data_IF_395409225947
#
_entry.id   IF_395409225947
#
_cell.length_a   1.000
_cell.length_b   1.000
_cell.length_c   1.000
_cell.angle_alpha   90.00
_cell.angle_beta   90.00
_cell.angle_gamma   90.00
#
_symmetry.space_group_name_H-M   'P 1'
#
loop_
_entity.id
_entity.type
_entity.pdbx_description
1 polymer ?
#
# COMPACT_ATOMS: atom_id res chain seq x y z
N UNK A 1 -17.43 10.53 -9.32
CA UNK A 1 -17.74 10.24 -8.30
C UNK A 1 -17.60 8.30 -8.60
N UNK A 2 -17.74 7.73 -9.50
CA UNK A 2 -17.00 6.07 -9.17
C UNK A 2 -15.40 6.15 -9.89
N UNK A 3 -14.99 7.68 -10.21
CA UNK A 3 -13.50 7.18 -10.09
C UNK A 3 -12.40 7.60 -8.88
N UNK A 4 -13.69 8.44 -7.77
CA UNK A 4 -13.06 8.35 -6.87
C UNK A 4 -13.48 7.20 -5.79
N UNK A 5 -13.91 6.83 -5.60
CA UNK A 5 -14.73 5.26 -5.02
C UNK A 5 -12.99 4.56 -5.12
N UNK A 6 -13.39 3.64 -6.51
CA UNK A 6 -12.12 3.10 -6.88
C UNK A 6 -10.85 3.54 -6.32
N UNK A 7 -10.61 4.86 -6.88
CA UNK A 7 -8.88 5.25 -6.65
C UNK A 7 -8.79 5.10 -5.05
N UNK A 8 -9.80 5.70 -4.45
CA UNK A 8 -9.79 5.34 -2.59
C UNK A 8 -9.56 4.00 -2.16
N UNK A 9 -10.42 2.55 -2.65
CA UNK A 9 -10.31 1.53 -2.56
C UNK A 9 -8.78 0.84 -2.85
N UNK A 10 -8.25 1.16 -3.96
CA UNK A 10 -7.25 1.15 -4.50
C UNK A 10 -6.01 1.26 -3.28
N UNK A 11 -6.22 2.46 -3.05
CA UNK A 11 -5.47 3.29 -1.70
C UNK A 11 -5.90 2.67 -0.91
N UNK A 12 -6.89 1.93 -0.11
CA UNK A 12 -7.21 0.93 1.03
C UNK A 12 -6.85 -0.17 0.55
N UNK A 13 -6.64 -0.97 -0.34
CA UNK A 13 -6.10 -2.46 -1.02
C UNK A 13 -4.67 -2.22 -0.31
N UNK A 14 -3.75 -0.68 -1.04
CA UNK A 14 -2.57 -0.84 -0.92
C UNK A 14 -2.11 -0.37 0.74
N UNK A 15 -2.76 0.19 1.38
CA UNK A 15 -2.27 0.19 3.01
C UNK A 15 -2.68 -0.94 3.56
N UNK A 16 -3.65 -1.74 3.45
CA UNK A 16 -4.05 -3.46 3.62
C UNK A 16 -2.40 -4.36 3.61
N UNK A 17 -2.29 -3.95 2.35
CA UNK A 17 -1.43 -4.57 1.71
C UNK A 17 0.21 -4.15 2.37
N UNK A 18 0.40 -2.75 2.65
CA UNK A 18 1.26 -2.46 3.41
C UNK A 18 1.12 -2.82 4.73
N UNK A 19 0.72 -2.94 5.79
CA UNK A 19 0.05 -3.75 7.06
C UNK A 19 0.49 -5.05 7.54
N UNK A 20 -0.12 -6.00 6.07
CA UNK A 20 0.33 -6.99 6.27
C UNK A 20 1.47 -7.30 5.97
N UNK A 21 2.33 -6.92 5.52
CA UNK A 21 3.78 -7.00 5.21
C UNK A 21 4.29 -6.93 6.33
N UNK A 22 4.24 -5.73 6.67
CA UNK A 22 5.02 -5.45 8.47
C UNK A 22 3.92 -6.52 9.58
N UNK A 23 2.83 -6.87 9.66
CA UNK A 23 2.65 -7.62 10.45
C UNK A 23 2.65 -8.85 10.16
N UNK A 24 3.18 -9.77 9.09
CA UNK A 24 3.59 -11.02 8.69
C UNK A 24 5.28 -10.96 9.17
N UNK A 25 5.80 -10.25 8.89
CA UNK A 25 7.40 -9.78 9.79
C UNK A 25 7.47 -10.25 10.88
N UNK A 26 6.42 -9.28 11.80
CA UNK A 26 5.84 -9.19 13.44
C UNK A 26 5.75 -10.82 13.82
N UNK A 27 4.72 -11.90 13.15
CA UNK A 27 4.26 -12.53 13.62
C UNK A 27 5.50 -13.48 13.06
N UNK A 28 6.03 -14.00 11.97
CA UNK A 28 7.49 -14.43 12.01
C UNK A 28 8.48 -14.18 13.29
N UNK A 29 8.60 -13.26 14.00
CA UNK A 29 9.38 -13.18 14.75
C UNK A 29 9.02 -13.69 16.35
N UNK A 30 7.82 -13.96 16.25
CA UNK A 30 7.17 -14.55 17.39
C UNK A 30 7.91 -15.49 18.80
N UNK A 31 8.22 -16.55 17.97
CA UNK A 31 9.37 -17.79 18.44
C UNK A 31 11.00 -17.10 18.64
N UNK A 32 11.26 -15.84 18.28
CA UNK A 32 12.45 -14.92 18.33
C UNK A 32 13.24 -14.86 19.55
N UNK A 33 14.15 -15.09 20.03
CA UNK A 33 14.24 -15.39 21.21
C UNK A 33 15.17 -13.61 21.51
N UNK A 34 15.41 -13.08 20.39
CA UNK A 34 15.73 -11.68 20.53
C UNK A 34 14.72 -10.79 19.55
N UNK A 35 14.32 -9.58 20.04
CA UNK A 35 13.51 -8.85 19.03
C UNK A 35 14.85 -7.28 19.25
N UNK A 36 15.19 -7.47 17.90
CA UNK A 36 16.18 -6.14 17.58
C UNK A 36 15.76 -5.42 16.25
N UNK A 37 16.23 -4.61 15.88
CA UNK A 37 15.93 -3.65 14.51
C UNK A 37 16.49 -4.67 13.65
N UNK A 38 17.51 -4.90 13.77
CA UNK A 38 18.58 -5.86 12.70
C UNK A 38 17.63 -7.06 12.62
N UNK A 39 17.17 -8.04 13.92
CA UNK A 39 16.01 -9.37 13.29
C UNK A 39 14.34 -9.23 12.44
N UNK A 40 14.64 -7.70 12.98
CA UNK A 40 13.28 -7.44 12.26
C UNK A 40 13.28 -7.25 11.03
N UNK A 41 14.38 -6.13 10.63
CA UNK A 41 14.76 -6.08 9.24
C UNK A 41 15.04 -7.71 8.51
N UNK A 42 15.54 -8.40 8.80
CA UNK A 42 15.98 -9.93 8.26
C UNK A 42 14.15 -10.58 8.05
N UNK A 43 13.78 -10.41 9.12
CA UNK A 43 12.27 -11.09 9.15
C UNK A 43 11.45 -10.40 7.93
N UNK A 44 11.63 -9.26 7.63
CA UNK A 44 11.02 -8.20 6.38
C UNK A 44 11.54 -9.17 5.19
N UNK A 45 12.31 -9.46 5.20
CA UNK A 45 13.36 -9.76 4.19
C UNK A 45 12.72 -11.14 3.43
N UNK A 46 11.76 -11.52 4.21
CA UNK A 46 11.02 -13.00 3.42
C UNK A 46 10.16 -13.01 3.45
N UNK A 47 9.42 -11.92 3.19
CA UNK A 47 8.21 -11.06 2.15
C UNK A 47 8.50 -11.05 0.94
N UNK A 48 7.73 -11.73 0.27
CA UNK A 48 8.03 -12.15 -1.33
C UNK A 48 8.30 -10.50 -2.00
N UNK A 49 9.19 -9.99 -2.76
CA UNK A 49 9.21 -8.94 -3.18
C UNK A 49 7.79 -9.04 -4.41
N UNK A 50 7.03 -9.59 -4.51
CA UNK A 50 5.85 -9.98 -5.42
C UNK A 50 4.87 -8.84 -4.33
N UNK A 51 4.87 -9.12 -3.35
CA UNK A 51 3.90 -8.42 -2.15
C UNK A 51 4.10 -6.93 -2.47
N UNK A 52 5.49 -6.82 -2.23
CA UNK A 52 5.86 -5.03 -2.73
C UNK A 52 5.51 -4.34 -4.00
N UNK A 53 5.55 -5.34 -4.88
CA UNK A 53 5.31 -4.29 -6.50
C UNK A 53 4.15 -4.47 -6.30
N UNK A 54 2.55 -5.24 -5.87
CA UNK A 54 1.57 -5.23 -5.35
C UNK A 54 1.01 -3.86 -4.68
N UNK A 55 1.60 -3.94 -3.61
CA UNK A 55 1.56 -2.66 -2.94
C UNK A 55 1.66 -1.06 -3.45
N UNK A 56 3.22 -0.85 -4.24
CA UNK A 56 3.05 0.15 -4.91
C UNK A 56 2.43 -0.02 -6.46
N UNK A 57 1.88 -0.89 -7.08
CA UNK A 57 1.43 -0.60 -7.97
C UNK A 57 -0.29 -0.40 -7.70
N UNK A 58 -1.03 -0.94 -6.52
CA UNK A 58 -2.07 -0.68 -6.06
C UNK A 58 -2.32 1.25 -6.05
N UNK A 59 -1.04 1.70 -4.75
CA UNK A 59 -0.90 2.98 -5.00
C UNK A 59 -0.46 4.02 -6.25
N UNK A 60 -0.38 3.51 -6.85
CA UNK A 60 -0.44 4.82 -8.02
C UNK A 60 -1.23 4.16 -8.65
N UNK A 61 -1.88 3.29 -9.04
CA UNK A 61 -3.53 3.18 -9.54
C UNK A 61 -4.26 4.00 -8.51
N UNK A 62 -4.09 4.01 -7.26
CA UNK A 62 -4.81 4.87 -6.64
C UNK A 62 -4.87 6.44 -6.80
N UNK A 63 -3.99 6.59 -6.47
CA UNK A 63 -3.75 8.06 -6.42
C UNK A 63 -3.86 8.89 -8.17
N UNK A 64 -3.22 8.23 -9.15
CA UNK A 64 -3.47 8.44 -10.58
C UNK A 64 -5.12 8.71 -10.92
N UNK A 65 -5.66 7.76 -10.44
CA UNK A 65 -7.31 7.72 -10.14
C UNK A 65 -8.05 9.29 -9.60
N UNK A 66 -7.63 9.38 -8.51
CA UNK A 66 -7.54 10.65 -7.32
C UNK A 66 -6.94 11.64 -7.96
N UNK A 67 -6.32 11.73 -8.32
CA UNK A 67 -6.08 13.29 -9.41
C UNK A 67 -6.55 13.37 -10.73
N UNK A 68 -6.93 12.24 -11.58
CA UNK A 68 -7.89 12.90 -12.93
C UNK A 68 -8.66 13.00 -12.60
N UNK A 69 -9.53 12.36 -11.33
CA UNK A 69 -11.35 13.04 -10.92
C UNK A 69 -10.52 14.51 -10.60
N UNK A 70 -9.63 14.70 -9.87
CA UNK A 70 -9.68 15.98 -9.48
C UNK A 70 -9.26 17.12 -10.47
N UNK A 71 -8.48 16.65 -11.63
CA UNK A 71 -8.11 17.41 -13.09
C UNK A 71 -9.36 17.60 -13.95
N UNK A 72 -10.63 16.50 -13.42
CA UNK A 72 -11.51 16.61 -14.74
C UNK A 72 -12.66 17.71 -13.84
N UNK A 73 -12.61 17.29 -12.45
CA UNK A 73 -13.53 18.55 -11.53
C UNK A 73 -13.08 20.06 -12.05
N UNK A 74 -11.81 20.49 -12.15
CA UNK A 74 -11.30 21.80 -11.93
C UNK A 74 -11.66 21.95 -13.61
N UNK A 75 -11.29 21.15 -14.26
CA UNK A 75 -11.50 21.60 -15.66
C UNK A 75 -12.93 21.76 -16.09
N UNK A 76 -14.09 21.02 -15.31
CA UNK A 76 -15.16 20.85 -15.53
C UNK A 76 -15.93 22.51 -15.11
N UNK A 77 -15.25 22.99 -14.01
CA UNK A 77 -15.42 24.45 -13.24
C UNK A 77 -15.09 25.79 -13.32
N UNK A 78 -14.32 25.53 -14.40
CA UNK A 78 -13.43 26.88 -15.46
C UNK A 78 -13.91 26.97 -16.59
N UNK A 79 -15.30 25.93 -16.84
CA UNK A 79 -15.74 26.32 -18.05
C UNK A 79 -17.04 26.55 -18.15
#
# INVERSE_FOLDING_TARGET
>A
MVRIIIGSVFLLISAILYGTKYLSAAISGVNSTSWGKDDFVRMLSYTPTLLNFYIYISFILGISLLIWYVVDFYNKNNK
#
